data_IF_098005106973
#
_entry.id   IF_098005106973
#
_cell.length_a   1.000
_cell.length_b   1.000
_cell.length_c   1.000
_cell.angle_alpha   90.00
_cell.angle_beta   90.00
_cell.angle_gamma   90.00
#
_symmetry.space_group_name_H-M   'P 1'
#
loop_
_entity.id
_entity.type
_entity.pdbx_description
1 polymer ?
#
# COMPACT_ATOMS: atom_id res chain seq x y z
N UNK A 1 -26.77 -12.62 0.05
CA UNK A 1 -25.40 -12.15 -0.16
C UNK A 1 -24.73 -13.27 -1.37
N UNK A 2 -24.82 -12.01 -2.39
CA UNK A 2 -24.36 -13.57 -3.84
C UNK A 2 -23.17 -12.48 -4.61
N UNK A 3 -22.38 -12.58 -4.94
CA UNK A 3 -21.25 -12.12 -5.55
C UNK A 3 -20.44 -11.16 -5.04
N UNK A 4 -19.70 -11.54 -3.55
CA UNK A 4 -18.30 -11.28 -3.33
C UNK A 4 -17.22 -12.22 -4.53
N UNK A 5 -17.06 -11.97 -5.80
CA UNK A 5 -15.93 -12.28 -6.45
C UNK A 5 -14.74 -12.08 -5.27
N UNK A 6 -14.03 -13.33 -4.99
CA UNK A 6 -12.91 -13.45 -4.21
C UNK A 6 -11.46 -12.25 -5.29
N UNK A 7 -11.13 -10.95 -4.30
CA UNK A 7 -10.32 -10.48 -5.32
C UNK A 7 -8.93 -11.37 -5.63
N UNK A 8 -8.32 -11.12 -7.02
CA UNK A 8 -7.49 -11.94 -7.51
C UNK A 8 -6.17 -11.41 -6.35
N UNK A 9 -5.23 -12.60 -6.48
CA UNK A 9 -4.35 -12.38 -5.47
C UNK A 9 -4.22 -12.45 -3.79
N UNK A 10 -5.86 -12.10 -3.32
CA UNK A 10 -5.77 -12.74 -1.80
C UNK A 10 -5.67 -13.62 -1.06
N UNK A 11 -5.48 -14.83 -1.59
CA UNK A 11 -4.57 -15.85 -1.28
C UNK A 11 -3.06 -15.49 -0.92
N UNK A 12 -2.50 -14.96 -1.82
CA UNK A 12 -1.05 -14.54 -1.89
C UNK A 12 -0.82 -13.86 -0.48
N UNK A 13 -1.87 -12.35 -0.72
CA UNK A 13 -2.06 -11.54 0.13
C UNK A 13 -1.76 -12.45 1.82
N UNK A 14 -2.67 -12.99 2.05
CA UNK A 14 -3.20 -13.72 3.10
C UNK A 14 -1.86 -14.45 3.90
N UNK A 15 -0.86 -15.01 3.01
CA UNK A 15 -0.18 -16.37 2.44
C UNK A 15 1.02 -15.16 3.60
N UNK A 16 1.70 -13.76 2.38
CA UNK A 16 2.26 -12.71 3.04
C UNK A 16 1.98 -12.66 4.15
N UNK A 17 0.76 -11.52 4.46
CA UNK A 17 0.65 -10.94 6.15
C UNK A 17 1.04 -12.49 7.19
N UNK A 18 0.59 -13.40 6.96
CA UNK A 18 0.55 -14.64 7.67
C UNK A 18 1.76 -14.98 8.09
N UNK A 19 2.63 -15.35 6.82
CA UNK A 19 4.41 -15.63 7.13
C UNK A 19 5.29 -14.28 7.59
N UNK A 20 5.14 -13.34 7.20
CA UNK A 20 6.11 -12.29 7.37
C UNK A 20 7.04 -12.23 8.65
N UNK A 21 7.98 -12.79 8.62
CA UNK A 21 8.66 -12.21 10.16
C UNK A 21 8.45 -10.99 10.66
N UNK A 22 8.59 -10.05 9.56
CA UNK A 22 8.70 -8.48 9.70
C UNK A 22 7.38 -7.69 9.63
N UNK A 23 7.32 -6.59 10.37
CA UNK A 23 5.97 -6.21 10.01
C UNK A 23 6.17 -5.37 8.88
N UNK A 24 4.51 -5.44 7.99
CA UNK A 24 4.44 -5.12 6.73
C UNK A 24 4.32 -3.26 6.75
N UNK A 25 5.28 -2.60 6.58
CA UNK A 25 5.31 -1.29 6.36
C UNK A 25 3.79 -0.53 5.64
N UNK A 26 3.12 0.19 6.31
CA UNK A 26 2.54 1.33 5.44
C UNK A 26 2.64 2.45 5.49
N UNK A 27 2.22 3.60 4.55
CA UNK A 27 2.31 4.76 4.47
C UNK A 27 0.73 5.61 4.99
N UNK A 28 1.16 6.65 5.61
CA UNK A 28 -0.32 7.50 5.91
C UNK A 28 -0.65 7.45 4.50
N UNK A 29 -0.71 7.66 3.65
CA UNK A 29 -0.93 7.94 2.27
C UNK A 29 -1.96 6.40 1.80
N UNK A 30 -1.13 5.04 1.94
CA UNK A 30 -2.12 3.68 1.70
C UNK A 30 -3.16 3.54 3.08
N UNK A 31 -3.02 4.27 4.24
CA UNK A 31 -4.17 4.25 4.89
C UNK A 31 -5.49 5.44 4.42
N UNK A 32 -4.98 6.50 3.96
CA UNK A 32 -6.18 7.66 3.35
C UNK A 32 -6.96 7.19 2.12
N UNK A 33 -5.68 6.35 1.22
CA UNK A 33 -6.56 5.61 0.07
C UNK A 33 -7.62 4.44 0.05
N UNK A 34 -7.06 3.66 1.50
CA UNK A 34 -7.99 2.84 1.75
C UNK A 34 -9.56 3.24 2.06
N UNK A 35 -9.39 4.30 3.28
CA UNK A 35 -10.67 5.17 4.02
C UNK A 35 -11.10 5.69 2.85
N UNK A 36 -10.75 6.02 1.68
CA UNK A 36 -11.23 6.70 0.44
C UNK A 36 -12.22 5.55 -0.49
N UNK A 37 -11.80 4.73 -0.79
CA UNK A 37 -12.71 4.07 -1.34
C UNK A 37 -13.33 3.09 -0.62
N UNK A 38 -13.05 2.62 0.79
CA UNK A 38 -14.00 2.82 1.17
C UNK A 38 -15.44 3.41 1.58
N UNK A 39 -15.39 4.28 1.89
CA UNK A 39 -16.15 6.04 2.13
C UNK A 39 -17.02 6.23 0.62
N UNK A 40 -16.33 5.28 -0.48
CA UNK A 40 -16.93 5.45 -1.88
C UNK A 40 -17.76 4.24 -1.82
N UNK A 41 -17.72 2.95 -1.84
CA UNK A 41 -18.18 1.79 -1.43
C UNK A 41 -19.19 2.09 -0.61
N UNK A 42 -19.26 2.99 0.30
CA UNK A 42 -20.12 3.42 1.26
C UNK A 42 -21.67 4.66 0.36
N UNK A 43 -20.75 5.36 -0.52
CA UNK A 43 -22.02 6.68 -0.88
C UNK A 43 -22.51 5.92 -2.11
N UNK A 44 -21.96 4.49 -2.66
CA UNK A 44 -22.61 3.90 -4.06
C UNK A 44 -22.94 2.62 -3.26
N UNK A 45 -23.67 2.72 -1.56
CA UNK A 45 -24.81 1.80 -1.44
C UNK A 45 -23.68 0.43 -1.41
N UNK A 46 -22.81 0.24 -1.74
CA UNK A 46 -22.34 -1.04 -1.71
C UNK A 46 -22.08 -1.83 -0.06
N UNK A 47 -21.40 -0.98 0.83
CA UNK A 47 -21.60 -1.34 1.82
C UNK A 47 -22.30 -0.63 2.73
N UNK A 48 -22.91 -1.27 4.25
CA UNK A 48 -23.76 -0.76 4.83
C UNK A 48 -22.45 0.55 6.52
N UNK A 49 -23.37 1.27 6.95
CA UNK A 49 -22.40 2.24 7.95
C UNK A 49 -21.96 1.04 8.90
N UNK A 50 -22.80 -0.04 9.46
CA UNK A 50 -22.34 -0.98 10.35
C UNK A 50 -20.89 -1.57 9.98
N UNK A 51 -21.08 -2.45 8.70
CA UNK A 51 -19.81 -2.50 8.35
C UNK A 51 -18.43 -1.96 7.65
N UNK A 52 -18.75 -0.49 7.69
CA UNK A 52 -17.96 0.51 7.66
C UNK A 52 -17.26 0.40 8.60
N UNK A 53 -18.06 0.98 10.12
CA UNK A 53 -17.47 1.21 11.08
C UNK A 53 -16.36 0.02 11.64
N UNK A 54 -17.00 -1.48 11.38
CA UNK A 54 -16.17 -2.57 11.61
C UNK A 54 -15.07 -2.20 10.95
N UNK A 55 -14.97 -2.26 9.35
CA UNK A 55 -13.76 -2.29 8.82
C UNK A 55 -12.73 -1.11 9.23
N UNK A 56 -12.91 -0.10 9.62
CA UNK A 56 -12.53 1.20 9.95
C UNK A 56 -11.82 1.01 11.33
N UNK A 57 -12.49 0.51 12.43
CA UNK A 57 -12.05 0.17 13.65
C UNK A 57 -11.11 -1.39 13.29
N UNK A 58 -11.56 -2.35 13.00
CA UNK A 58 -10.35 -3.38 12.43
C UNK A 58 -8.69 -2.70 11.59
N UNK A 59 -9.37 -1.90 10.85
CA UNK A 59 -7.61 -0.88 10.12
C UNK A 59 -7.31 -0.25 11.64
N UNK A 60 -7.83 0.72 11.81
CA UNK A 60 -7.19 1.08 13.34
C UNK A 60 -6.22 0.19 14.02
N UNK A 61 -6.92 -0.56 14.25
CA UNK A 61 -6.63 -2.00 15.70
C UNK A 61 -4.89 -2.71 14.94
N UNK A 62 -5.14 -2.97 13.47
CA UNK A 62 -4.03 -3.44 12.90
C UNK A 62 -3.02 -2.95 12.49
N UNK A 63 -3.24 -1.30 12.41
CA UNK A 63 -2.20 -0.36 12.16
C UNK A 63 -1.87 0.10 13.38
N UNK A 64 -0.30 0.24 13.72
CA UNK A 64 0.02 0.66 14.66
C UNK A 64 1.67 1.67 14.89
N UNK A 65 1.80 2.16 15.14
CA UNK A 65 3.15 3.11 15.25
C UNK A 65 4.33 2.59 15.55
N UNK A 66 4.38 1.65 16.79
CA UNK A 66 5.44 0.53 17.18
C UNK A 66 4.84 -0.04 17.69
N UNK A 67 4.92 -1.81 17.29
CA UNK A 67 5.11 -3.00 17.93
C UNK A 67 4.92 -4.48 16.94
N UNK A 68 5.36 -5.36 18.11
CA UNK A 68 6.07 -6.30 17.41
C UNK A 68 3.93 -6.97 17.09
N UNK A 69 3.23 -7.22 17.61
CA UNK A 69 2.26 -7.96 18.00
C UNK A 69 0.87 -7.22 16.32
N UNK A 70 1.33 -6.28 15.69
CA UNK A 70 0.42 -6.17 14.81
C UNK A 70 1.19 -6.29 13.16
N UNK A 71 0.09 -7.08 12.14
CA UNK A 71 0.77 -6.97 10.92
C UNK A 71 0.99 -6.00 10.07
N UNK A 72 0.91 -4.67 10.44
CA UNK A 72 1.20 -3.70 10.32
C UNK A 72 1.33 -2.39 10.74
N UNK A 73 3.00 -1.83 10.20
CA UNK A 73 3.41 -0.57 11.31
C UNK A 73 3.31 0.55 10.66
N UNK A 74 2.70 1.69 10.70
CA UNK A 74 2.97 2.90 9.69
C UNK A 74 4.14 3.99 10.11
N UNK A 75 4.37 3.55 9.01
CA UNK A 75 5.46 4.82 8.86
C UNK A 75 5.49 6.11 9.02
N UNK A 76 6.44 6.95 10.14
CA UNK A 76 6.30 8.31 9.77
C UNK A 76 7.47 8.40 8.03
N UNK A 77 6.74 9.79 7.58
CA UNK A 77 7.13 10.13 6.58
C UNK A 77 8.44 10.97 6.69
N UNK A 78 9.28 10.57 5.98
CA UNK A 78 10.39 11.01 5.65
C UNK A 78 10.68 12.64 5.43
N UNK A 79 11.29 13.42 5.78
CA UNK A 79 11.73 14.84 5.66
C UNK A 79 11.81 15.04 4.03
N UNK A 80 11.44 15.81 3.11
CA UNK A 80 11.57 15.84 1.99
C UNK A 80 10.97 15.21 1.04
N UNK A 81 10.21 14.19 1.03
CA UNK A 81 9.05 13.56 0.68
C UNK A 81 8.68 13.58 -0.81
N UNK A 82 7.77 14.30 -0.20
CA UNK A 82 6.93 15.45 -1.76
C UNK A 82 8.20 16.14 -2.76
N UNK A 83 8.99 16.56 -2.61
CA UNK A 83 9.95 16.92 -3.68
C UNK A 83 10.45 15.95 -4.05
N UNK A 84 10.96 14.54 -3.49
CA UNK A 84 11.90 13.37 -4.27
C UNK A 84 10.35 12.92 -5.02
N UNK A 85 9.33 12.91 -4.91
CA UNK A 85 8.08 12.42 -5.54
C UNK A 85 8.01 13.22 -6.58
N UNK A 86 8.16 14.52 -6.80
CA UNK A 86 7.86 15.27 -7.66
C UNK A 86 9.35 15.10 -9.06
N UNK A 87 10.56 15.08 -8.18
CA UNK A 87 11.54 14.82 -9.14
C UNK A 87 11.02 12.97 -9.50
N UNK A 88 10.38 12.29 -9.23
CA UNK A 88 10.33 10.83 -9.51
C UNK A 88 8.80 10.76 -10.78
N UNK A 89 8.39 11.49 -10.57
CA UNK A 89 7.40 12.00 -11.73
C UNK A 89 8.03 12.68 -12.92
N UNK A 90 8.75 13.48 -12.30
CA UNK A 90 9.84 13.99 -13.96
C UNK A 90 10.21 13.02 -14.20
N UNK A 91 11.38 12.73 -13.96
CA UNK A 91 12.48 11.47 -14.43
C UNK A 91 11.91 10.67 -14.95
N UNK A 92 10.22 9.74 -14.49
CA UNK A 92 9.37 8.39 -14.93
C UNK A 92 8.38 8.88 -15.47
N UNK A 93 8.15 10.30 -16.09
CA UNK A 93 7.33 10.64 -16.84
C UNK A 93 6.52 9.77 -18.14
N UNK A 94 7.60 8.98 -18.32
CA UNK A 94 7.54 7.64 -19.70
C UNK A 94 6.29 7.11 -19.15
N UNK A 95 6.29 6.79 -17.49
CA UNK A 95 5.44 5.27 -17.07
C UNK A 95 4.34 6.10 -16.20
N UNK A 96 3.13 5.38 -16.61
CA UNK A 96 2.24 5.82 -16.34
C UNK A 96 1.65 6.01 -14.82
N UNK A 97 2.75 6.35 -13.66
CA UNK A 97 2.42 6.50 -12.02
C UNK A 97 1.74 7.70 -12.01
N UNK A 98 1.06 7.88 -10.98
CA UNK A 98 0.25 8.59 -10.12
C UNK A 98 1.08 8.99 -8.98
N UNK A 99 0.60 10.18 -8.54
CA UNK A 99 1.33 10.85 -7.50
C UNK A 99 1.36 9.82 -6.20
N UNK A 100 0.54 9.35 -6.05
CA UNK A 100 0.78 8.41 -5.03
C UNK A 100 1.64 7.34 -5.42
N UNK A 101 2.15 6.42 -6.52
CA UNK A 101 3.06 5.83 -6.23
C UNK A 101 4.38 6.55 -6.15
N UNK A 102 4.30 7.63 -7.01
CA UNK A 102 5.83 8.55 -6.62
C UNK A 102 6.66 8.55 -5.19
N UNK A 103 4.79 8.78 -4.26
CA UNK A 103 5.00 9.10 -2.82
C UNK A 103 5.79 8.09 -2.47
N UNK A 104 5.04 6.52 -2.31
CA UNK A 104 5.42 5.56 -2.35
C UNK A 104 6.53 5.22 -2.55
N UNK A 105 7.54 5.54 -3.86
CA UNK A 105 8.89 5.41 -4.17
C UNK A 105 9.77 6.01 -3.13
N UNK A 106 9.06 7.33 -3.34
CA UNK A 106 10.42 8.50 -2.78
C UNK A 106 10.44 7.68 -0.86
N UNK A 107 9.39 7.67 -0.76
CA UNK A 107 9.15 7.02 0.87
C UNK A 107 10.43 5.42 1.11
N UNK A 108 10.19 4.54 -0.23
CA UNK A 108 11.44 3.38 0.06
C UNK A 108 12.27 3.80 -0.31
N UNK A 109 13.22 4.71 -0.85
CA UNK A 109 14.48 5.82 -1.43
C UNK A 109 14.96 6.15 0.14
N UNK A 110 14.06 6.54 1.10
CA UNK A 110 14.45 7.03 2.08
C UNK A 110 14.26 6.34 3.20
N UNK A 111 13.82 5.31 3.89
CA UNK A 111 14.02 4.11 4.77
C UNK A 111 15.76 3.88 4.19
N UNK A 112 16.03 3.61 5.77
CA UNK A 112 17.33 3.00 6.05
C UNK A 112 16.92 1.33 5.90
N UNK A 113 16.55 0.79 4.88
CA UNK A 113 16.53 -0.35 5.09
C UNK A 113 17.19 -0.51 3.63
N UNK A 114 18.01 -2.45 4.23
CA UNK A 114 19.03 -2.38 2.65
C UNK A 114 18.08 -3.36 1.75
N UNK A 115 16.77 -3.50 2.32
CA UNK A 115 15.99 -4.51 0.39
C UNK A 115 14.69 -4.17 0.79
N UNK A 116 14.01 -2.89 0.99
CA UNK A 116 13.04 -3.32 1.01
C UNK A 116 12.02 -3.66 -0.31
N UNK A 117 10.99 -4.25 -0.10
CA UNK A 117 10.23 -5.13 -0.93
C UNK A 117 8.97 -4.19 -1.13
N UNK A 118 8.19 -3.35 -2.36
CA UNK A 118 7.55 -3.07 -2.55
C UNK A 118 6.08 -4.05 -2.86
N UNK A 119 4.99 -4.09 -2.24
CA UNK A 119 3.81 -4.83 -2.91
C UNK A 119 3.02 -4.16 -3.51
N UNK A 120 3.15 -4.29 -4.93
CA UNK A 120 1.93 -4.10 -6.20
C UNK A 120 1.90 -4.83 -7.10
N UNK A 121 0.24 -4.76 -7.96
CA UNK A 121 0.11 -5.49 -8.82
C UNK A 121 0.03 -3.92 -9.94
N UNK A 122 0.28 -3.22 -9.87
CA UNK A 122 0.51 -2.07 -10.76
C UNK A 122 1.58 -2.15 -12.00
N UNK A 123 1.46 -2.72 -13.10
CA UNK A 123 2.47 -3.05 -13.84
C UNK A 123 3.64 -1.63 -14.02
N UNK A 124 2.69 -0.22 -14.21
CA UNK A 124 3.39 0.88 -14.31
C UNK A 124 4.44 0.96 -13.26
N UNK A 125 4.20 0.99 -12.06
CA UNK A 125 4.87 0.51 -10.80
C UNK A 125 5.99 0.10 -11.11
N UNK A 126 5.38 -0.91 -11.17
CA UNK A 126 6.51 -2.41 -10.59
C UNK A 126 7.95 -2.01 -12.25
N UNK A 127 7.36 -1.00 -13.67
CA UNK A 127 8.32 -0.68 -14.07
C UNK A 127 9.15 0.10 -13.67
N UNK A 128 8.35 1.39 -13.38
CA UNK A 128 9.43 1.96 -12.23
C UNK A 128 10.69 1.25 -11.50
N UNK A 129 9.91 0.36 -10.55
CA UNK A 129 10.83 -0.57 -9.32
C UNK A 129 12.11 -0.73 -10.06
N UNK A 130 11.55 -2.09 -11.47
CA UNK A 130 13.30 -1.95 -11.79
C UNK A 130 14.06 -1.12 -12.35
N UNK A 131 13.63 0.28 -12.71
CA UNK A 131 14.34 0.73 -13.69
C UNK A 131 15.15 1.66 -12.57
N UNK A 132 14.54 1.73 -11.24
CA UNK A 132 15.70 2.71 -9.62
C UNK A 132 15.74 1.16 -9.17
N UNK A 133 16.05 0.06 -9.08
CA UNK A 133 16.59 -1.13 -8.42
C UNK A 133 15.27 -1.61 -7.07
N UNK A 134 14.21 -1.08 -7.07
CA UNK A 134 13.84 -1.45 -6.08
C UNK A 134 13.19 -3.04 -6.05
N UNK A 135 13.06 -4.06 -5.60
CA UNK A 135 12.28 -5.38 -5.63
C UNK A 135 10.78 -4.98 -5.39
N UNK A 136 9.79 -5.70 -6.12
CA UNK A 136 8.74 -5.56 -6.17
C UNK A 136 8.29 -7.14 -5.70
N UNK A 137 6.99 -7.66 -5.00
CA UNK A 137 6.29 -8.79 -5.11
C UNK A 137 4.93 -7.93 -5.86
N UNK A 138 4.65 -8.90 -6.79
CA UNK A 138 3.19 -8.94 -7.21
C UNK A 138 1.97 -9.88 -6.81
N UNK A 139 1.25 -9.66 -6.20
CA UNK A 139 0.34 -11.33 -5.67
C UNK A 139 -0.48 -11.66 -6.01
N UNK A 140 -0.86 -10.91 -7.49
CA UNK A 140 -1.70 -11.10 -8.29
C UNK A 140 -1.47 -12.29 -9.60
N UNK A 141 -0.16 -12.45 -10.11
CA UNK A 141 0.73 -13.34 -10.46
C UNK A 141 2.02 -15.09 -10.15
N UNK A 142 1.38 -14.82 -8.67
CA UNK A 142 2.20 -16.28 -8.21
C UNK A 142 1.44 -17.04 -7.83
#
# INVERSE_FOLDING_TARGET
>A
MKHHQEEMGILQIRRLVSRTAFPILISPMTSLEVIGKLTQFFRQGLIKRKNLNTIITLLKKETGTKTTIRPFEMLELPDNVFRLAETILLEHAKFAIGSNDALHLAIVKKLPLEQPIMVTSDQSLQKVCESIQISFYDPEME
#
